data_IF_846659323372
#
_entry.id   IF_846659323372
#
_cell.length_a   1.000
_cell.length_b   1.000
_cell.length_c   1.000
_cell.angle_alpha   90.00
_cell.angle_beta   90.00
_cell.angle_gamma   90.00
#
_symmetry.space_group_name_H-M   'P 1'
#
loop_
_entity.id
_entity.type
_entity.pdbx_description
1 polymer ?
#
# COMPACT_ATOMS: atom_id res chain seq x y z
N UNK A 1 -11.04 -18.97 -0.59
CA UNK A 1 -10.82 -17.42 -0.82
C UNK A 1 -10.04 -17.30 0.88
N UNK A 2 -9.30 -16.37 0.57
CA UNK A 2 -8.80 -16.11 2.01
C UNK A 2 -9.06 -15.15 2.73
N UNK A 3 -9.13 -14.57 4.14
CA UNK A 3 -10.01 -13.65 4.26
C UNK A 3 -8.72 -12.61 4.67
N UNK A 4 -8.49 -10.99 4.16
CA UNK A 4 -7.64 -10.14 4.46
C UNK A 4 -8.18 -9.20 5.39
N UNK A 5 -7.71 -8.64 6.45
CA UNK A 5 -8.11 -7.94 7.37
C UNK A 5 -9.44 -6.64 6.77
N UNK A 6 -9.28 -6.27 5.29
CA UNK A 6 -10.05 -5.10 5.42
C UNK A 6 -11.44 -6.06 5.25
N UNK A 7 -11.21 -7.42 4.76
CA UNK A 7 -12.86 -8.07 4.91
C UNK A 7 -13.33 -8.40 6.07
N UNK A 8 -12.47 -8.81 7.09
CA UNK A 8 -12.58 -8.92 8.59
C UNK A 8 -12.95 -7.42 8.96
N UNK A 9 -13.01 -6.62 8.86
CA UNK A 9 -13.11 -5.49 8.98
C UNK A 9 -14.21 -4.85 8.67
N UNK A 10 -15.07 -5.15 7.54
CA UNK A 10 -16.02 -5.15 6.67
C UNK A 10 -17.14 -6.12 7.52
N UNK A 11 -17.26 -7.46 7.96
CA UNK A 11 -17.43 -8.51 8.30
C UNK A 11 -18.30 -8.25 9.65
N UNK A 12 -17.43 -7.52 10.72
CA UNK A 12 -17.38 -7.15 11.67
C UNK A 12 -18.21 -6.24 12.04
N UNK A 13 -18.51 -5.24 10.97
CA UNK A 13 -19.31 -3.70 10.59
C UNK A 13 -20.70 -4.25 10.49
N UNK A 14 -20.92 -5.40 9.73
CA UNK A 14 -22.12 -6.12 8.87
C UNK A 14 -22.70 -6.18 10.58
N UNK A 15 -21.93 -7.02 11.39
CA UNK A 15 -22.76 -8.14 12.22
C UNK A 15 -22.85 -7.03 13.44
N UNK A 16 -22.41 -5.25 13.29
CA UNK A 16 -22.65 -4.71 15.03
C UNK A 16 -21.83 -5.15 15.76
N UNK A 17 -20.42 -5.95 15.05
CA UNK A 17 -19.22 -5.86 16.18
C UNK A 17 -18.23 -4.50 16.47
N UNK A 18 -17.46 -5.06 17.00
CA UNK A 18 -16.01 -4.43 18.00
C UNK A 18 -15.18 -5.27 18.37
N UNK A 19 -14.15 -5.04 17.39
CA UNK A 19 -13.09 -5.73 18.27
C UNK A 19 -12.33 -4.71 19.26
N UNK A 20 -11.67 -5.63 20.69
CA UNK A 20 -11.25 -4.82 21.69
C UNK A 20 -9.42 -5.80 21.80
N UNK A 21 -8.38 -5.21 22.56
CA UNK A 21 -7.94 -5.69 22.32
C UNK A 21 -7.89 -5.90 23.89
N UNK A 22 -7.64 -7.06 24.43
CA UNK A 22 -7.51 -7.73 25.70
C UNK A 22 -6.19 -8.01 26.40
N UNK A 23 -5.37 -8.72 25.54
CA UNK A 23 -4.11 -8.41 25.72
C UNK A 23 -3.07 -8.74 24.97
N UNK A 24 -2.26 -8.00 24.94
CA UNK A 24 -0.81 -7.90 24.54
C UNK A 24 0.43 -8.34 25.26
N UNK A 25 1.42 -9.36 24.89
CA UNK A 25 2.29 -10.09 25.27
C UNK A 25 3.64 -9.56 24.93
N UNK A 26 4.57 -8.95 24.40
CA UNK A 26 6.02 -8.50 23.72
C UNK A 26 6.98 -8.89 24.38
N UNK A 27 7.80 -10.01 23.47
CA UNK A 27 9.25 -10.00 24.49
C UNK A 27 9.99 -9.33 22.70
N UNK A 28 11.61 -8.42 23.98
CA UNK A 28 12.20 -7.81 22.93
C UNK A 28 13.84 -7.99 23.35
N UNK A 29 14.29 -9.22 22.26
CA UNK A 29 16.20 -8.64 22.81
C UNK A 29 16.64 -7.41 21.87
N UNK A 30 17.55 -6.82 22.28
CA UNK A 30 18.41 -5.63 21.34
C UNK A 30 18.96 -6.15 21.13
N UNK A 31 20.05 -7.28 21.36
CA UNK A 31 20.92 -7.80 21.39
C UNK A 31 20.84 -8.67 19.71
N UNK A 32 19.86 -9.42 19.83
CA UNK A 32 19.68 -10.93 18.85
C UNK A 32 18.66 -10.50 17.32
N UNK A 33 17.97 -8.78 17.63
CA UNK A 33 17.27 -8.02 17.17
C UNK A 33 15.60 -8.79 17.74
N UNK A 34 15.39 -9.97 18.20
CA UNK A 34 14.30 -10.50 18.35
C UNK A 34 13.16 -10.25 18.22
N UNK A 35 12.34 -10.03 18.19
CA UNK A 35 10.79 -9.38 19.07
C UNK A 35 9.71 -9.97 18.39
N UNK A 36 9.14 -11.01 19.43
CA UNK A 36 7.76 -11.92 19.35
C UNK A 36 6.36 -10.96 19.64
N UNK A 37 5.13 -10.62 19.32
CA UNK A 37 3.67 -9.91 19.55
C UNK A 37 3.61 -11.35 19.90
N UNK A 38 2.57 -11.54 20.74
CA UNK A 38 1.23 -12.07 20.91
C UNK A 38 -0.04 -11.14 21.25
N UNK A 39 -1.25 -11.15 20.68
CA UNK A 39 -2.75 -10.27 21.08
C UNK A 39 -2.98 -11.33 21.27
N UNK A 40 -4.23 -10.86 22.20
CA UNK A 40 -5.62 -11.67 22.20
C UNK A 40 -6.13 -10.57 21.88
N UNK A 41 -7.60 -10.78 21.16
CA UNK A 41 -8.56 -9.79 20.61
C UNK A 41 -9.76 -10.49 20.86
N UNK A 42 -11.02 -9.74 21.77
CA UNK A 42 -11.98 -10.30 21.75
C UNK A 42 -13.06 -9.21 21.01
N UNK A 43 -14.17 -9.94 20.58
CA UNK A 43 -15.44 -9.70 19.41
C UNK A 43 -16.38 -9.35 20.22
N UNK A 44 -17.07 -7.68 20.84
CA UNK A 44 -18.00 -7.51 21.22
C UNK A 44 -19.41 -7.24 20.15
N UNK A 45 -20.37 -8.10 20.66
CA UNK A 45 -21.77 -7.01 20.04
C UNK A 45 -21.62 -5.99 20.68
N UNK A 46 -21.59 -4.43 19.94
CA UNK A 46 -21.68 -3.08 19.71
C UNK A 46 -23.04 -2.59 21.07
N UNK A 47 -23.68 -3.29 20.22
CA UNK A 47 -25.35 -2.81 21.11
C UNK A 47 -25.30 -3.38 22.36
N UNK A 48 -25.24 -4.73 22.60
CA UNK A 48 -25.33 -5.33 24.24
C UNK A 48 -23.98 -5.85 25.07
N UNK A 49 -22.94 -5.00 24.25
CA UNK A 49 -21.35 -4.94 24.89
C UNK A 49 -21.16 -6.51 25.54
N UNK A 50 -21.93 -7.63 24.72
CA UNK A 50 -21.50 -9.23 24.99
C UNK A 50 -20.28 -9.42 24.39
N UNK A 51 -19.45 -10.14 24.89
CA UNK A 51 -18.27 -11.08 23.94
C UNK A 51 -18.63 -12.12 23.28
N UNK A 52 -18.65 -11.89 22.35
CA UNK A 52 -18.74 -13.51 21.28
C UNK A 52 -17.85 -13.90 20.60
N UNK A 53 -16.65 -13.19 20.61
CA UNK A 53 -15.62 -14.77 20.32
C UNK A 53 -14.38 -14.08 20.97
N UNK A 54 -13.13 -14.65 20.81
CA UNK A 54 -12.10 -14.23 20.92
C UNK A 54 -11.13 -14.88 20.28
N UNK A 55 -9.57 -14.47 19.95
CA UNK A 55 -8.94 -14.74 18.84
C UNK A 55 -7.66 -14.41 19.51
N UNK A 56 -6.84 -15.42 19.07
CA UNK A 56 -5.09 -15.11 19.45
C UNK A 56 -4.40 -15.33 17.91
N UNK A 57 -3.51 -14.05 18.00
CA UNK A 57 -2.17 -14.04 17.05
C UNK A 57 -1.38 -13.90 17.38
N UNK A 58 -0.20 -14.69 16.64
CA UNK A 58 1.06 -14.22 16.95
C UNK A 58 2.27 -13.71 15.86
N UNK A 59 3.23 -13.46 16.12
CA UNK A 59 4.23 -13.08 15.01
C UNK A 59 5.33 -12.62 15.68
N UNK A 60 6.54 -12.79 14.74
CA UNK A 60 7.61 -12.63 15.41
C UNK A 60 9.12 -12.43 14.27
N UNK A 61 10.23 -11.64 14.79
CA UNK A 61 11.21 -11.08 14.05
C UNK A 61 12.12 -12.28 13.20
N UNK A 62 11.75 -13.49 14.29
CA UNK A 62 12.44 -14.88 13.19
C UNK A 62 11.92 -16.12 12.64
N UNK A 63 10.60 -15.46 12.12
CA UNK A 63 9.92 -16.17 11.36
C UNK A 63 10.86 -15.44 9.91
N UNK A 64 10.76 -16.74 9.02
CA UNK A 64 11.87 -16.75 7.77
C UNK A 64 11.75 -15.55 7.06
N UNK A 65 10.54 -14.92 6.43
CA UNK A 65 10.28 -13.51 5.66
C UNK A 65 11.01 -12.06 6.24
N UNK A 66 11.03 -12.90 7.87
CA UNK A 66 11.61 -11.24 8.66
C UNK A 66 13.02 -11.64 8.92
N UNK A 67 13.39 -13.08 9.24
CA UNK A 67 14.63 -13.36 9.50
C UNK A 67 15.99 -12.99 8.34
N UNK A 68 15.37 -13.35 7.09
CA UNK A 68 16.63 -13.41 6.38
C UNK A 68 16.08 -12.56 4.94
N UNK A 69 16.60 -12.06 4.46
CA UNK A 69 16.26 -11.56 3.03
C UNK A 69 16.90 -11.73 2.02
N UNK A 70 16.83 -12.05 0.35
CA UNK A 70 17.38 -12.42 -0.34
C UNK A 70 17.87 -11.43 -1.22
N UNK A 71 19.29 -11.43 -1.29
CA UNK A 71 19.99 -10.53 -2.44
C UNK A 71 20.37 -10.75 -3.22
N UNK A 72 20.96 -9.72 -3.98
CA UNK A 72 21.49 -10.15 -5.80
C UNK A 72 23.09 -10.59 -5.09
N UNK A 73 24.03 -11.59 -6.13
CA UNK A 73 24.98 -12.07 -6.05
C UNK A 73 26.25 -10.58 -5.56
N UNK A 74 25.71 -9.76 -6.17
CA UNK A 74 27.05 -8.35 -6.29
C UNK A 74 26.77 -7.65 -4.44
N UNK A 75 25.36 -8.15 -3.71
CA UNK A 75 25.39 -7.93 -2.81
C UNK A 75 25.86 -8.63 -1.44
N UNK A 76 26.31 -10.20 -1.62
CA UNK A 76 26.68 -10.74 -0.79
C UNK A 76 28.11 -10.11 -0.48
N UNK A 77 27.84 -10.35 0.75
CA UNK A 77 29.60 -9.65 1.77
C UNK A 77 30.66 -10.12 1.42
N UNK A 78 31.92 -9.71 1.00
CA UNK A 78 33.09 -10.51 0.67
C UNK A 78 33.89 -10.95 1.87
N UNK A 79 33.94 -12.61 1.48
CA UNK A 79 34.53 -13.11 2.50
C UNK A 79 33.43 -14.67 3.01
N UNK A 80 32.09 -14.45 2.62
CA UNK A 80 31.16 -15.41 2.49
C UNK A 80 31.23 -16.53 1.55
N UNK A 81 31.72 -17.76 1.64
CA UNK A 81 31.20 -18.94 1.08
C UNK A 81 29.86 -19.00 0.10
N UNK A 82 29.55 -18.65 -1.08
CA UNK A 82 28.13 -18.57 -1.69
C UNK A 82 28.05 -19.75 -2.09
N UNK A 83 28.42 -20.86 -1.99
CA UNK A 83 27.87 -21.88 -1.88
C UNK A 83 28.06 -22.81 -1.47
N UNK A 84 27.88 -21.98 0.34
CA UNK A 84 27.03 -22.83 1.65
C UNK A 84 25.84 -22.07 1.51
N UNK A 85 25.70 -20.83 0.69
CA UNK A 85 24.23 -20.42 0.98
C UNK A 85 23.18 -20.77 0.12
N UNK A 86 22.00 -20.67 0.95
CA UNK A 86 21.07 -21.34 -0.28
C UNK A 86 20.48 -19.92 -0.96
N UNK A 87 20.59 -20.54 -2.51
CA UNK A 87 19.67 -19.71 -4.04
C UNK A 87 18.49 -20.27 -3.86
N UNK A 88 17.99 -19.14 -4.67
CA UNK A 88 16.44 -19.03 -5.20
C UNK A 88 17.18 -18.60 -6.48
N UNK A 89 16.28 -19.64 -7.74
CA UNK A 89 16.42 -18.65 -9.44
C UNK A 89 15.00 -18.01 -8.97
N UNK A 90 14.83 -16.60 -9.53
CA UNK A 90 13.61 -15.58 -9.54
C UNK A 90 13.60 -15.09 -11.02
N UNK A 91 12.34 -15.07 -11.91
CA UNK A 91 12.49 -14.68 -13.35
C UNK A 91 11.44 -13.48 -13.21
N UNK A 92 12.43 -12.06 -14.18
CA UNK A 92 12.01 -11.15 -14.13
C UNK A 92 10.62 -10.99 -14.84
N UNK A 93 9.69 -10.09 -14.43
CA UNK A 93 8.65 -9.57 -15.04
C UNK A 93 8.76 -9.23 -16.19
N UNK A 94 9.71 -8.05 -16.61
CA UNK A 94 9.40 -6.69 -17.69
C UNK A 94 10.42 -7.89 -18.76
N UNK A 95 11.06 -8.89 -18.83
CA UNK A 95 12.06 -9.10 -19.65
C UNK A 95 12.17 -11.15 -19.83
N UNK A 96 11.46 -11.61 -18.53
CA UNK A 96 11.69 -13.09 -18.94
C UNK A 96 12.77 -13.66 -18.33
N UNK A 97 14.13 -12.55 -18.04
CA UNK A 97 15.09 -13.40 -17.77
C UNK A 97 15.03 -13.85 -16.30
N UNK A 98 15.89 -14.96 -16.31
CA UNK A 98 15.89 -15.64 -14.96
C UNK A 98 17.48 -15.24 -14.32
N UNK A 99 17.55 -14.95 -13.09
CA UNK A 99 18.81 -14.31 -12.39
C UNK A 99 18.41 -15.22 -10.82
N UNK A 100 19.19 -15.29 -9.95
CA UNK A 100 19.36 -15.83 -9.05
C UNK A 100 19.78 -14.81 -7.80
N UNK A 101 19.51 -15.40 -6.46
CA UNK A 101 19.45 -14.29 -5.52
C UNK A 101 20.01 -15.33 -4.09
N UNK A 102 20.85 -14.86 -3.39
CA UNK A 102 20.82 -16.14 -2.00
C UNK A 102 20.53 -15.15 -0.88
N UNK A 103 20.06 -16.33 -0.08
CA UNK A 103 19.31 -16.34 1.27
C UNK A 103 20.63 -15.67 2.20
N UNK A 104 20.25 -14.58 3.10
CA UNK A 104 21.12 -13.56 3.64
C UNK A 104 20.69 -13.57 5.14
N UNK A 105 21.12 -13.76 6.48
CA UNK A 105 20.24 -12.97 7.81
C UNK A 105 19.96 -11.53 7.24
N UNK A 106 19.47 -11.06 8.02
CA UNK A 106 18.67 -9.58 7.79
C UNK A 106 19.56 -8.65 8.62
N UNK A 107 20.65 -8.20 9.28
CA UNK A 107 21.04 -7.33 10.06
C UNK A 107 20.57 -6.60 10.83
N UNK A 108 19.18 -5.97 9.87
CA UNK A 108 18.17 -4.73 10.32
C UNK A 108 17.24 -5.32 10.61
N UNK A 109 16.97 -6.08 11.78
CA UNK A 109 15.79 -6.73 12.65
C UNK A 109 15.05 -6.34 13.25
N UNK A 110 15.71 -4.72 13.77
CA UNK A 110 15.01 -4.26 14.66
C UNK A 110 13.57 -3.12 13.81
N UNK A 111 13.97 -2.63 12.59
CA UNK A 111 13.64 -2.32 12.03
C UNK A 111 12.25 -2.69 11.68
N UNK A 112 12.30 -4.38 11.58
CA UNK A 112 11.02 -5.10 11.13
C UNK A 112 10.19 -5.19 12.11
N UNK A 113 10.01 -4.79 13.83
CA UNK A 113 9.37 -4.66 14.80
C UNK A 113 8.21 -4.26 14.76
N UNK A 114 8.00 -2.94 14.14
CA UNK A 114 6.75 -2.86 14.12
C UNK A 114 5.71 -3.41 13.00
N UNK A 115 6.46 -4.10 11.42
CA UNK A 115 5.97 -4.68 11.12
C UNK A 115 5.31 -5.90 11.22
N UNK A 116 6.35 -6.63 11.99
CA UNK A 116 6.08 -7.74 12.93
C UNK A 116 4.94 -7.88 14.02
N UNK A 117 4.45 -6.61 14.86
CA UNK A 117 3.73 -6.05 15.44
C UNK A 117 2.44 -6.00 14.82
N UNK A 118 2.14 -5.04 13.53
CA UNK A 118 1.37 -5.14 12.39
C UNK A 118 0.99 -6.22 11.64
N UNK A 119 1.80 -7.61 11.67
CA UNK A 119 1.16 -8.57 11.22
C UNK A 119 0.57 -9.29 12.68
N UNK A 120 0.92 -9.64 14.03
CA UNK A 120 0.35 -10.03 15.13
C UNK A 120 -0.93 -9.10 14.92
N UNK A 121 -0.96 -8.06 14.86
CA UNK A 121 -2.49 -7.50 14.91
C UNK A 121 -3.35 -7.78 13.51
N UNK A 122 -3.14 -7.84 12.49
CA UNK A 122 -3.73 -8.59 11.44
C UNK A 122 -4.38 -10.09 11.27
N UNK A 123 -3.18 -10.93 11.96
CA UNK A 123 -3.66 -12.16 12.25
C UNK A 123 -4.66 -12.18 13.21
N UNK A 124 -4.75 -12.00 14.75
CA UNK A 124 -5.51 -11.80 15.58
C UNK A 124 -6.95 -11.17 15.58
N UNK A 125 -6.94 -10.46 14.33
CA UNK A 125 -8.25 -9.59 14.11
C UNK A 125 -9.01 -10.52 13.09
N UNK A 126 -7.95 -11.67 12.34
CA UNK A 126 -9.11 -12.31 11.43
C UNK A 126 -9.45 -13.54 11.78
N UNK A 127 -8.47 -14.08 12.79
CA UNK A 127 -8.80 -15.17 13.87
C UNK A 127 -10.13 -14.59 14.33
N UNK A 128 -9.91 -13.69 15.66
CA UNK A 128 -11.39 -13.62 16.04
C UNK A 128 -12.74 -13.10 15.22
N UNK A 129 -12.30 -13.10 13.82
CA UNK A 129 -13.35 -12.34 13.28
C UNK A 129 -14.05 -13.80 12.39
N UNK A 130 -13.27 -14.56 12.49
CA UNK A 130 -13.77 -16.10 11.91
C UNK A 130 -14.27 -16.58 12.71
N UNK A 131 -13.96 -16.76 14.01
CA UNK A 131 -14.96 -17.50 14.83
C UNK A 131 -15.89 -16.51 15.51
N UNK A 132 -15.85 -15.39 15.57
CA UNK A 132 -17.22 -14.43 15.70
C UNK A 132 -18.07 -14.90 14.78
N UNK A 133 -17.73 -15.03 13.71
CA UNK A 133 -19.04 -14.72 12.38
C UNK A 133 -19.10 -16.38 11.89
N UNK A 134 -18.32 -17.12 12.71
CA UNK A 134 -18.77 -18.97 12.18
C UNK A 134 -18.32 -18.76 10.44
N UNK A 135 -17.49 -18.06 10.00
CA UNK A 135 -17.00 -17.94 8.30
C UNK A 135 -15.90 -18.89 8.15
N UNK A 136 -15.20 -19.49 9.19
CA UNK A 136 -14.18 -20.32 9.03
C UNK A 136 -14.11 -21.44 7.59
N UNK A 137 -15.46 -22.07 7.32
CA UNK A 137 -16.02 -23.37 6.25
C UNK A 137 -15.75 -22.06 4.91
N UNK A 138 -15.61 -20.88 4.76
CA UNK A 138 -15.95 -20.09 3.98
C UNK A 138 -14.80 -19.22 3.02
N UNK A 139 -13.77 -19.10 4.53
CA UNK A 139 -12.30 -19.00 4.32
C UNK A 139 -11.82 -19.68 4.24
N UNK A 140 -11.02 -20.42 3.45
CA UNK A 140 -9.89 -21.49 3.80
C UNK A 140 -8.24 -20.82 4.08
N UNK A 141 -7.52 -20.61 5.71
CA UNK A 141 -6.41 -19.86 5.60
C UNK A 141 -5.51 -21.36 5.82
N UNK A 142 -5.24 -21.59 4.38
CA UNK A 142 -3.98 -22.16 4.47
C UNK A 142 -2.60 -20.98 4.40
N UNK A 143 -1.58 -21.51 5.30
CA UNK A 143 -0.32 -20.82 5.95
C UNK A 143 0.22 -20.38 4.35
N UNK A 144 0.57 -21.31 3.72
CA UNK A 144 1.07 -21.65 2.11
C UNK A 144 0.17 -20.39 1.15
N UNK A 145 -0.71 -19.89 1.39
CA UNK A 145 -1.20 -19.48 0.69
C UNK A 145 -1.16 -18.23 0.87
N UNK A 146 -0.90 -17.59 2.51
CA UNK A 146 -0.83 -16.49 2.91
C UNK A 146 0.81 -16.14 2.90
N UNK A 147 1.91 -17.00 2.80
CA UNK A 147 2.96 -16.50 2.05
C UNK A 147 2.65 -16.16 0.77
N UNK A 148 2.49 -16.48 -0.24
CA UNK A 148 2.28 -16.55 -1.55
C UNK A 148 1.75 -15.39 -1.85
N UNK A 149 0.96 -14.95 -0.99
CA UNK A 149 0.27 -13.25 -1.05
C UNK A 149 1.24 -12.33 -0.63
N UNK A 150 1.84 -12.52 0.35
CA UNK A 150 2.91 -11.66 0.95
C UNK A 150 4.28 -11.73 0.09
N UNK A 151 4.35 -12.77 -0.16
CA UNK A 151 5.81 -12.39 -1.37
C UNK A 151 5.44 -11.81 -2.79
N UNK A 152 4.18 -11.86 -3.19
CA UNK A 152 3.45 -11.12 -3.93
C UNK A 152 3.44 -9.54 -4.29
N UNK A 153 2.96 -9.52 -2.80
CA UNK A 153 2.78 -8.18 -2.50
C UNK A 153 3.72 -7.53 -2.25
N UNK A 154 5.05 -7.60 -1.60
CA UNK A 154 5.98 -7.43 -0.95
C UNK A 154 6.77 -6.96 -2.43
N UNK A 155 6.55 -7.66 -3.43
CA UNK A 155 7.12 -7.29 -5.14
C UNK A 155 7.07 -6.02 -5.58
N UNK A 156 5.55 -5.51 -5.01
CA UNK A 156 5.47 -4.18 -5.84
C UNK A 156 5.55 -2.78 -4.64
N UNK A 157 5.84 -3.12 -3.34
CA UNK A 157 5.77 -2.17 -2.25
C UNK A 157 7.33 -1.68 -1.88
N UNK A 158 8.04 -3.17 -2.30
CA UNK A 158 9.46 -2.14 -2.04
C UNK A 158 10.78 -1.64 -2.77
N UNK A 159 9.88 -1.81 -4.36
CA UNK A 159 10.25 -0.36 -5.38
C UNK A 159 10.27 0.85 -5.31
N UNK A 160 8.75 0.81 -4.67
CA UNK A 160 8.22 2.34 -4.55
C UNK A 160 8.81 2.60 -3.45
N UNK A 161 9.05 2.27 -1.66
CA UNK A 161 9.71 2.58 -0.90
C UNK A 161 11.15 2.67 -1.23
N UNK A 162 11.69 2.17 -1.74
CA UNK A 162 13.69 2.23 -1.95
C UNK A 162 13.63 3.60 -2.53
N UNK A 163 13.22 3.93 -3.81
CA UNK A 163 13.40 4.70 -4.81
C UNK A 163 12.70 6.43 -3.67
N UNK A 164 12.09 6.23 -2.92
CA UNK A 164 12.09 7.33 -1.60
C UNK A 164 13.23 7.87 -0.45
N UNK A 165 13.65 6.71 -0.26
CA UNK A 165 14.89 7.04 0.82
C UNK A 165 16.26 7.46 -0.08
N UNK A 166 16.18 8.40 -0.71
CA UNK A 166 17.88 8.83 -0.71
C UNK A 166 17.72 9.72 0.48
N UNK A 167 18.06 9.67 1.47
CA UNK A 167 18.37 10.69 2.38
C UNK A 167 18.68 12.01 1.99
N UNK A 168 18.23 13.00 2.38
CA UNK A 168 19.11 14.23 3.19
C UNK A 168 19.89 14.32 4.18
N UNK A 169 20.92 14.59 4.09
CA UNK A 169 21.75 15.16 5.18
C UNK A 169 21.50 16.53 6.57
N UNK A 170 21.63 15.88 7.16
CA UNK A 170 20.79 16.86 8.49
C UNK A 170 21.72 17.99 8.69
N UNK A 171 20.94 19.29 8.24
CA UNK A 171 21.46 20.49 8.84
C UNK A 171 20.11 20.96 9.28
N UNK A 172 20.27 21.23 10.37
CA UNK A 172 19.15 22.30 11.57
C UNK A 172 19.26 23.84 10.77
N UNK A 173 17.91 23.85 10.24
CA UNK A 173 16.83 25.12 10.38
C UNK A 173 15.42 25.00 10.77
N UNK A 174 14.98 25.37 11.83
CA UNK A 174 13.61 25.61 12.03
C UNK A 174 13.02 26.37 10.98
N UNK A 175 12.09 26.01 9.71
CA UNK A 175 11.18 26.69 8.95
C UNK A 175 10.39 25.69 9.07
N UNK A 176 9.06 26.56 8.15
CA UNK A 176 7.66 26.25 7.90
C UNK A 176 7.80 25.22 6.80
N UNK A 177 6.80 23.99 6.59
CA UNK A 177 7.14 23.37 5.46
C UNK A 177 6.44 23.75 4.39
N UNK A 178 6.65 24.65 3.08
CA UNK A 178 6.11 24.87 1.98
C UNK A 178 6.27 23.67 0.92
N UNK A 179 5.42 22.64 0.54
CA UNK A 179 5.98 22.17 -0.54
C UNK A 179 6.84 22.55 -1.74
N UNK A 180 7.43 22.72 -1.94
CA UNK A 180 8.25 23.11 -3.30
C UNK A 180 7.74 22.44 -4.56
N UNK A 181 7.05 22.53 -5.34
CA UNK A 181 6.33 22.43 -6.38
C UNK A 181 7.62 22.24 -7.72
N UNK A 182 8.26 21.20 -7.50
CA UNK A 182 9.04 21.16 -8.74
C UNK A 182 8.54 21.26 -10.74
N UNK A 183 9.16 21.98 -11.23
CA UNK A 183 8.61 22.55 -12.65
C UNK A 183 8.69 21.16 -13.69
N UNK A 184 8.05 19.92 -13.22
CA UNK A 184 8.58 19.13 -14.28
C UNK A 184 6.82 18.64 -15.54
N UNK A 185 7.58 17.68 -16.30
CA UNK A 185 5.86 17.42 -17.09
C UNK A 185 5.35 16.65 -16.20
N UNK A 186 3.58 16.78 -16.34
CA UNK A 186 2.77 16.10 -16.46
C UNK A 186 3.35 14.26 -15.63
N UNK A 187 2.76 14.30 -14.27
CA UNK A 187 3.19 12.42 -14.12
C UNK A 187 1.95 11.77 -14.72
N UNK A 188 1.92 10.35 -14.77
CA UNK A 188 0.94 9.33 -15.01
C UNK A 188 0.03 9.41 -14.07
N UNK A 189 0.58 8.77 -12.92
CA UNK A 189 -0.64 9.04 -12.18
C UNK A 189 -1.60 10.64 -11.70
N UNK A 190 -0.75 11.88 -12.16
CA UNK A 190 -1.71 12.99 -12.03
C UNK A 190 -3.01 12.35 -13.37
N UNK A 191 -2.17 12.26 -14.50
CA UNK A 191 -3.06 11.82 -15.90
C UNK A 191 -4.03 10.81 -15.53
N UNK A 192 -4.13 9.65 -14.87
CA UNK A 192 -4.36 9.00 -14.32
C UNK A 192 -6.01 9.12 -13.71
N UNK A 193 -5.49 10.07 -12.46
CA UNK A 193 -6.59 11.10 -11.36
C UNK A 193 -7.35 11.61 -12.21
N UNK A 194 -7.26 12.86 -13.20
CA UNK A 194 -7.68 13.52 -13.94
C UNK A 194 -8.74 12.82 -14.42
N UNK A 195 -8.65 11.34 -15.31
CA UNK A 195 -9.63 10.99 -16.20
C UNK A 195 -10.27 10.12 -14.79
N UNK A 196 -9.83 10.14 -13.85
CA UNK A 196 -10.60 9.26 -13.07
C UNK A 196 -11.48 9.84 -12.25
N UNK A 197 -11.67 11.58 -11.79
CA UNK A 197 -12.25 12.18 -11.09
C UNK A 197 -13.08 12.93 -12.55
N UNK A 198 -12.93 13.15 -13.93
CA UNK A 198 -13.57 13.41 -14.48
C UNK A 198 -14.58 12.52 -15.09
N UNK A 199 -14.71 10.96 -15.41
CA UNK A 199 -14.80 9.78 -15.73
C UNK A 199 -15.97 10.11 -14.63
N UNK A 200 -16.28 9.89 -13.20
CA UNK A 200 -16.85 9.90 -12.13
C UNK A 200 -17.89 10.96 -12.47
N UNK A 201 -17.53 11.91 -13.40
CA UNK A 201 -18.52 12.77 -13.39
C UNK A 201 -19.37 13.25 -14.59
N UNK A 202 -18.79 11.93 -15.62
CA UNK A 202 -19.60 11.93 -16.72
C UNK A 202 -18.80 12.41 -18.60
N UNK A 203 -17.64 12.64 -17.71
CA UNK A 203 -16.97 13.49 -18.66
C UNK A 203 -16.25 12.31 -19.40
N UNK A 204 -15.88 12.41 -20.50
CA UNK A 204 -15.01 11.29 -20.98
C UNK A 204 -13.53 11.74 -21.51
N UNK A 205 -12.96 10.17 -22.10
CA UNK A 205 -11.24 11.13 -22.17
C UNK A 205 -10.88 12.35 -23.18
N UNK A 206 -12.23 12.54 -24.00
CA UNK A 206 -11.83 13.55 -25.10
C UNK A 206 -12.65 14.84 -24.94
N UNK A 207 -13.53 14.88 -23.78
CA UNK A 207 -14.10 15.91 -22.91
C UNK A 207 -13.17 16.47 -22.31
N UNK A 208 -12.64 15.52 -21.51
CA UNK A 208 -11.96 16.51 -20.49
C UNK A 208 -10.53 17.01 -21.38
N UNK A 209 -9.66 16.05 -22.20
CA UNK A 209 -8.92 16.87 -22.56
C UNK A 209 -9.88 18.43 -23.72
N UNK A 210 -10.65 18.84 -23.93
CA UNK A 210 -11.24 20.24 -24.61
C UNK A 210 -11.48 20.93 -23.29
N UNK A 211 -11.93 20.29 -22.11
CA UNK A 211 -12.13 21.30 -21.20
C UNK A 211 -10.38 21.59 -20.51
N UNK A 212 -9.47 20.59 -20.62
CA UNK A 212 -8.09 20.96 -20.03
C UNK A 212 -7.72 22.16 -21.24
N UNK A 213 -7.42 21.98 -22.28
CA UNK A 213 -7.52 23.09 -23.57
C UNK A 213 -8.01 24.87 -22.76
N UNK A 214 -9.42 24.60 -22.79
CA UNK A 214 -9.79 25.40 -22.74
C UNK A 214 -9.27 26.45 -21.42
N UNK A 215 -9.40 25.56 -20.50
CA UNK A 215 -9.32 25.96 -18.81
C UNK A 215 -7.54 26.54 -18.97
N UNK A 216 -7.04 25.55 -19.53
CA UNK A 216 -4.95 26.26 -19.08
C UNK A 216 -4.63 26.52 -20.63
N UNK A 217 -5.50 26.56 -21.84
CA UNK A 217 -4.64 26.77 -22.87
C UNK A 217 -3.43 25.96 -23.97
N UNK A 218 -3.22 25.08 -23.44
CA UNK A 218 -2.37 23.81 -22.63
C UNK A 218 -2.92 22.31 -23.29
N UNK A 219 -2.17 21.56 -24.17
CA UNK A 219 -2.39 20.27 -24.22
C UNK A 219 -2.11 19.35 -22.86
N UNK A 220 -3.45 18.34 -22.42
CA UNK A 220 -3.09 17.38 -21.07
C UNK A 220 -1.68 17.14 -21.06
N UNK A 221 -0.98 17.21 -22.14
CA UNK A 221 0.32 15.95 -22.49
C UNK A 221 1.75 17.08 -21.79
N UNK A 222 1.15 18.36 -22.31
CA UNK A 222 2.26 19.21 -21.74
C UNK A 222 2.03 20.35 -20.35
N UNK A 223 0.81 19.76 -19.74
CA UNK A 223 0.58 20.35 -18.35
C UNK A 223 1.79 20.18 -17.34
N UNK A 224 2.33 21.27 -16.69
CA UNK A 224 3.28 21.05 -15.53
C UNK A 224 3.11 20.21 -14.33
N UNK A 225 3.47 19.97 -13.52
CA UNK A 225 3.06 19.22 -11.80
C UNK A 225 2.03 20.00 -11.55
N UNK A 226 2.60 21.54 -11.71
CA UNK A 226 1.71 22.30 -11.20
C UNK A 226 0.56 22.80 -11.51
N UNK A 227 0.07 23.19 -12.55
CA UNK A 227 -1.06 22.65 -13.92
C UNK A 227 -1.81 21.55 -13.26
N UNK A 228 -1.24 20.34 -13.53
CA UNK A 228 -1.87 19.28 -13.32
C UNK A 228 -2.65 19.37 -11.81
N UNK A 229 -1.81 19.63 -11.27
CA UNK A 229 -2.21 19.71 -9.69
C UNK A 229 -3.74 20.84 -9.61
N UNK A 230 -3.41 21.79 -10.42
CA UNK A 230 -4.65 22.79 -10.62
C UNK A 230 -5.73 22.22 -10.85
N UNK A 231 -5.22 21.42 -11.99
CA UNK A 231 -6.96 20.97 -13.05
C UNK A 231 -7.46 19.34 -12.11
N UNK A 232 -6.55 19.15 -11.00
CA UNK A 232 -7.14 17.82 -10.08
C UNK A 232 -8.45 18.64 -9.57
N UNK A 233 -8.17 19.66 -8.82
CA UNK A 233 -8.68 20.57 -8.20
C UNK A 233 -9.98 20.71 -8.29
N UNK A 234 -9.42 21.81 -9.33
CA UNK A 234 -10.70 21.93 -10.23
C UNK A 234 -11.45 21.09 -10.52
N UNK A 235 -11.27 20.08 -10.90
CA UNK A 235 -12.56 19.00 -11.12
C UNK A 235 -13.24 18.65 -9.81
N UNK A 236 -12.06 18.55 -8.79
CA UNK A 236 -12.88 18.44 -7.73
C UNK A 236 -13.83 19.04 -7.22
N UNK A 237 -13.62 20.90 -7.26
CA UNK A 237 -14.41 21.46 -6.88
C UNK A 237 -15.90 21.99 -7.45
N UNK A 238 -15.60 21.77 -9.31
CA UNK A 238 -16.48 21.84 -10.22
C UNK A 238 -17.79 20.55 -9.84
N UNK A 239 -19.32 20.80 -9.89
CA UNK A 239 -19.90 19.73 -9.81
C UNK A 239 -20.52 18.93 -11.21
N UNK A 240 -21.27 18.10 -11.51
CA UNK A 240 -21.47 17.50 -12.53
C UNK A 240 -22.07 18.47 -13.72
N UNK A 241 -22.73 19.45 -13.18
CA UNK A 241 -23.54 20.15 -13.91
C UNK A 241 -22.89 21.61 -14.52
N UNK A 242 -21.68 22.11 -13.84
CA UNK A 242 -20.21 22.79 -14.10
C UNK A 242 -19.42 22.20 -15.36
N UNK A 243 -19.27 20.70 -15.57
CA UNK A 243 -18.53 20.45 -15.83
C UNK A 243 -19.16 20.14 -17.15
N UNK A 244 -20.67 19.90 -17.16
CA UNK A 244 -21.05 19.76 -18.56
C UNK A 244 -21.37 21.03 -19.30
N UNK A 245 -21.06 22.30 -18.47
CA UNK A 245 -21.42 23.68 -19.17
C UNK A 245 -20.28 23.82 -19.70
N UNK A 246 -19.19 23.50 -18.60
CA UNK A 246 -17.68 24.00 -19.67
C UNK A 246 -17.36 22.57 -20.66
N UNK A 247 -17.85 21.43 -20.72
CA UNK A 247 -18.18 20.45 -22.16
C UNK A 247 -18.71 21.23 -23.19
N UNK A 248 -19.80 21.71 -22.91
CA UNK A 248 -20.62 22.28 -24.38
C UNK A 248 -19.70 23.83 -25.01
N UNK A 249 -19.35 24.44 -24.04
CA UNK A 249 -18.07 25.65 -23.92
C UNK A 249 -17.33 25.23 -24.33
N UNK A 250 -16.59 24.32 -24.66
CA UNK A 250 -15.48 23.48 -25.44
C UNK A 250 -15.69 23.33 -26.78
N UNK A 251 -16.75 22.52 -26.90
CA UNK A 251 -17.44 22.25 -28.08
C UNK A 251 -17.82 24.18 -29.28
N UNK A 252 -18.25 24.37 -28.49
CA UNK A 252 -18.79 25.85 -29.46
C UNK A 252 -17.34 26.60 -29.77
N UNK A 253 -16.23 26.15 -28.92
CA UNK A 253 -15.00 27.32 -29.21
C UNK A 253 -14.35 26.36 -30.08
N UNK A 254 -14.39 25.71 -30.65
CA UNK A 254 -13.67 24.48 -32.05
C UNK A 254 -14.55 25.12 -33.08
N UNK A 255 -15.80 25.64 -33.36
CA UNK A 255 -16.22 26.39 -34.11
C UNK A 255 -15.89 27.47 -34.75
N UNK A 256 -15.28 28.25 -34.11
CA UNK A 256 -15.00 29.62 -34.76
C UNK A 256 -14.10 29.66 -35.55
N UNK A 257 -12.82 28.67 -35.68
CA UNK A 257 -11.42 28.35 -36.00
C UNK A 257 -11.83 27.43 -37.19
N UNK A 258 -12.94 27.24 -38.10
CA UNK A 258 -12.88 26.76 -39.62
C UNK A 258 -12.66 27.63 -40.66
#
# INVERSE_FOLDING_TARGET
PSLLKPGAEKLLALYNFASVVKEKNETRDLKTGYYQAQLVVQIIHRGTGVVVAEGVGEASSFESKYRYRWVYESDVPAGLDKSTLMKKTFKSRNNGKEYQKYRLENPDLIDQWNTVLKMAKKRVLVDATLSATGTSGIFTQSEDEMEAWIEEGEGEGKEKFDKQRSTPKASDEKGSFVPQIGNGKITDAQKNKIFGDASRKGIDAEGIRSIVQLVKEKSLDDLSKADASAVIDFIAKTDEEGMQDLLMEAAMGKGESA
#
